data_IF_205779959556
#
_entry.id   IF_205779959556
#
_cell.length_a   1.000
_cell.length_b   1.000
_cell.length_c   1.000
_cell.angle_alpha   90.00
_cell.angle_beta   90.00
_cell.angle_gamma   90.00
#
_symmetry.space_group_name_H-M   'P 1'
#
loop_
_entity.id
_entity.type
_entity.pdbx_description
1 polymer ?
#
# COMPACT_ATOMS: atom_id res chain seq x y z
N UNK A 1 -17.79 21.28 -37.24
CA UNK A 1 -17.54 22.46 -36.50
C UNK A 1 -18.15 21.99 -34.75
N UNK A 2 -16.97 20.89 -34.76
CA UNK A 2 -16.71 20.44 -33.38
C UNK A 2 -15.39 20.69 -32.50
N UNK A 3 -14.52 21.09 -33.23
CA UNK A 3 -13.02 20.75 -32.67
C UNK A 3 -12.59 22.24 -32.33
N UNK A 4 -12.75 23.20 -31.99
CA UNK A 4 -12.62 24.46 -31.90
C UNK A 4 -13.40 25.01 -30.34
N UNK A 5 -14.51 24.33 -29.85
CA UNK A 5 -14.99 24.62 -28.79
C UNK A 5 -14.59 23.72 -27.38
N UNK A 6 -13.35 22.86 -27.47
CA UNK A 6 -12.66 22.42 -26.88
C UNK A 6 -11.70 23.07 -25.68
N UNK A 7 -11.20 24.46 -26.51
CA UNK A 7 -9.64 25.16 -26.46
C UNK A 7 -10.40 26.24 -25.61
N UNK A 8 -11.43 26.42 -25.19
CA UNK A 8 -11.92 27.30 -24.58
C UNK A 8 -11.96 27.84 -23.27
N UNK A 9 -12.34 25.92 -23.10
CA UNK A 9 -12.57 25.61 -21.25
C UNK A 9 -11.29 25.17 -20.78
N UNK A 10 -9.91 24.83 -21.03
CA UNK A 10 -9.26 24.43 -20.42
C UNK A 10 -7.74 25.17 -20.48
N UNK A 11 -7.40 26.43 -19.90
CA UNK A 11 -6.27 26.75 -19.60
C UNK A 11 -5.59 26.32 -19.30
N UNK A 12 -3.69 26.21 -19.30
CA UNK A 12 -2.76 25.90 -19.02
C UNK A 12 -2.40 26.69 -18.03
N UNK A 13 -3.03 26.21 -16.58
CA UNK A 13 -2.83 27.24 -14.75
C UNK A 13 -1.05 26.87 -14.34
N UNK A 14 -0.35 27.71 -14.63
CA UNK A 14 1.17 27.49 -13.90
C UNK A 14 0.67 27.34 -12.18
N UNK A 15 -0.45 27.54 -11.59
CA UNK A 15 -0.79 27.30 -10.29
C UNK A 15 -2.39 26.57 -10.27
N UNK A 16 -2.32 25.40 -9.80
CA UNK A 16 -3.28 24.93 -8.70
C UNK A 16 -4.54 25.69 -8.17
N UNK A 17 -5.84 25.30 -8.95
CA UNK A 17 -6.77 25.83 -8.87
C UNK A 17 -7.01 25.83 -6.81
N UNK A 18 -6.60 26.36 -6.29
CA UNK A 18 -6.78 25.83 -4.63
C UNK A 18 -7.81 26.43 -4.58
N UNK A 19 -8.70 27.44 -4.97
CA UNK A 19 -9.93 28.51 -4.21
C UNK A 19 -11.26 27.37 -4.16
N UNK A 20 -11.64 26.55 -4.74
CA UNK A 20 -12.76 25.53 -4.54
C UNK A 20 -11.69 24.03 -3.88
N UNK A 21 -10.56 24.01 -3.20
CA UNK A 21 -10.12 22.91 -3.01
C UNK A 21 -10.58 22.88 -1.48
N UNK A 22 -11.64 22.36 -0.73
CA UNK A 22 -11.34 21.91 0.70
C UNK A 22 -10.65 21.14 0.93
N UNK A 23 -9.60 21.40 1.89
CA UNK A 23 -8.88 20.17 2.17
C UNK A 23 -9.89 19.67 3.38
N UNK A 24 -9.37 18.47 3.52
CA UNK A 24 -10.20 17.16 4.57
C UNK A 24 -9.98 17.85 5.62
N UNK A 25 -10.60 17.89 6.70
CA UNK A 25 -11.13 18.43 7.79
C UNK A 25 -10.89 16.99 8.73
N UNK A 26 -10.11 16.92 9.59
CA UNK A 26 -10.37 15.77 10.28
C UNK A 26 -11.72 15.67 10.63
N UNK A 27 -12.01 14.71 11.45
CA UNK A 27 -13.20 14.59 11.88
C UNK A 27 -13.43 15.12 13.40
N UNK A 28 -12.41 14.80 14.01
CA UNK A 28 -11.74 15.36 14.91
C UNK A 28 -10.61 15.67 15.62
N UNK A 29 -10.55 16.71 16.35
CA UNK A 29 -9.19 16.99 16.99
C UNK A 29 -8.54 16.57 18.07
N UNK A 30 -7.25 15.59 17.85
CA UNK A 30 -7.00 15.15 18.64
C UNK A 30 -6.46 15.50 20.02
N UNK A 31 -6.63 14.92 21.03
CA UNK A 31 -6.45 15.68 22.85
C UNK A 31 -4.71 14.41 22.99
N UNK A 32 -3.79 15.54 23.13
CA UNK A 32 -2.59 15.27 23.03
C UNK A 32 -2.59 14.90 24.08
N UNK A 33 -3.12 15.86 25.53
CA UNK A 33 -2.87 14.90 26.76
C UNK A 33 -3.53 13.64 27.42
N UNK A 34 -4.33 13.01 25.96
CA UNK A 34 -5.05 11.68 26.89
C UNK A 34 -4.04 10.70 25.31
N UNK A 35 -2.60 11.52 25.32
CA UNK A 35 -2.10 10.48 24.58
C UNK A 35 -2.80 9.83 23.03
N UNK A 36 -3.79 10.93 22.30
CA UNK A 36 -4.50 10.75 21.55
C UNK A 36 -3.52 10.93 19.82
N UNK A 37 -3.40 10.10 18.75
CA UNK A 37 -2.79 10.62 17.63
C UNK A 37 -3.39 10.32 16.34
N UNK A 38 -3.49 10.72 15.22
CA UNK A 38 -3.62 10.57 14.18
C UNK A 38 -2.64 10.00 12.73
N UNK A 39 -2.80 9.04 12.62
CA UNK A 39 -2.18 7.95 11.66
C UNK A 39 -1.89 8.39 10.34
N UNK A 40 -1.03 8.63 9.29
CA UNK A 40 -1.10 8.71 7.63
C UNK A 40 0.16 8.21 7.46
N UNK A 41 -0.21 6.90 6.16
CA UNK A 41 0.01 6.16 5.83
C UNK A 41 0.01 6.15 4.27
N UNK A 42 1.19 6.70 3.48
CA UNK A 42 1.28 6.41 2.41
C UNK A 42 2.03 5.20 1.51
N UNK A 43 1.12 4.60 0.74
CA UNK A 43 0.86 3.39 0.07
C UNK A 43 1.33 3.50 -1.48
N UNK A 44 2.42 3.31 -2.66
CA UNK A 44 2.94 3.90 -3.16
C UNK A 44 3.49 2.66 -4.50
N UNK A 45 2.65 2.52 -5.30
CA UNK A 45 2.83 1.08 -5.76
C UNK A 45 3.17 1.46 -7.38
N UNK A 46 4.13 1.63 -7.90
CA UNK A 46 4.47 1.94 -9.11
C UNK A 46 4.30 1.61 -10.56
N UNK A 47 4.54 1.88 -11.87
CA UNK A 47 4.31 1.19 -12.92
C UNK A 47 5.33 0.29 -13.37
N UNK A 48 5.00 -0.88 -14.02
CA UNK A 48 5.53 -2.10 -14.73
C UNK A 48 7.39 -1.81 -15.40
N UNK A 49 8.51 -2.00 -14.94
CA UNK A 49 9.75 -1.13 -15.10
C UNK A 49 10.48 -0.10 -14.65
N UNK A 50 9.39 0.30 -13.40
CA UNK A 50 9.74 1.47 -12.76
C UNK A 50 10.86 1.21 -11.02
N UNK A 51 11.62 1.95 -10.95
CA UNK A 51 12.04 1.75 -9.44
C UNK A 51 12.96 2.76 -9.02
N UNK A 52 12.54 3.20 -7.92
CA UNK A 52 12.88 4.46 -7.19
C UNK A 52 14.18 4.48 -6.96
N UNK A 53 14.91 3.51 -6.76
CA UNK A 53 16.61 3.13 -6.83
C UNK A 53 17.58 3.15 -7.87
N UNK A 54 17.07 2.60 -8.82
CA UNK A 54 17.37 1.95 -9.69
C UNK A 54 17.46 3.16 -11.15
N UNK A 55 16.59 3.91 -10.60
CA UNK A 55 16.32 5.56 -11.59
C UNK A 55 16.69 6.50 -11.00
N UNK A 56 17.22 6.27 -9.83
CA UNK A 56 17.89 7.42 -8.70
C UNK A 56 19.08 7.85 -9.71
N UNK A 57 19.40 9.40 -9.96
CA UNK A 57 19.63 10.30 -11.09
C UNK A 57 19.99 10.09 -12.09
N UNK A 58 18.98 9.15 -13.06
CA UNK A 58 18.16 9.19 -14.22
C UNK A 58 17.49 10.33 -14.28
N UNK A 59 16.83 10.76 -15.40
CA UNK A 59 15.88 11.61 -15.66
C UNK A 59 14.50 10.73 -15.83
N UNK A 60 14.31 9.78 -14.94
CA UNK A 60 13.58 8.49 -15.37
C UNK A 60 12.52 8.36 -14.27
N UNK A 61 12.66 9.10 -13.07
CA UNK A 61 11.43 9.16 -11.83
C UNK A 61 10.07 9.19 -12.66
N UNK A 62 9.10 8.43 -11.63
CA UNK A 62 8.06 7.80 -12.60
C UNK A 62 7.43 9.22 -11.62
N UNK A 63 6.34 9.43 -11.58
CA UNK A 63 5.15 10.38 -11.19
C UNK A 63 4.84 9.90 -9.12
N UNK A 64 5.15 8.52 -9.50
CA UNK A 64 4.79 7.51 -7.97
C UNK A 64 6.06 7.53 -7.45
N UNK A 65 7.00 7.43 -8.21
CA UNK A 65 8.34 7.85 -7.16
C UNK A 65 8.88 9.25 -6.69
N UNK A 66 8.30 10.11 -7.33
CA UNK A 66 8.69 11.36 -6.93
C UNK A 66 7.54 11.87 -5.97
N UNK A 67 5.90 11.43 -5.71
CA UNK A 67 5.00 11.65 -5.03
C UNK A 67 5.45 10.66 -3.69
N UNK A 68 6.08 9.37 -3.62
CA UNK A 68 6.77 9.16 -2.48
C UNK A 68 7.76 9.71 -1.57
N UNK A 69 8.86 9.88 -2.26
CA UNK A 69 9.98 11.21 -2.23
C UNK A 69 9.22 12.15 -1.04
N UNK A 70 8.74 13.15 -1.87
CA UNK A 70 7.79 14.14 -1.06
C UNK A 70 6.86 13.92 0.21
N UNK A 71 6.39 12.22 0.16
CA UNK A 71 5.96 12.68 0.92
C UNK A 71 6.24 12.46 2.42
N UNK A 72 5.98 12.80 3.32
CA UNK A 72 6.52 13.08 4.99
C UNK A 72 6.57 11.55 5.51
N UNK A 73 7.56 11.50 5.97
CA UNK A 73 8.06 10.02 6.83
C UNK A 73 8.75 10.11 8.32
N UNK A 74 7.47 10.20 9.07
CA UNK A 74 8.09 10.72 10.19
C UNK A 74 7.33 9.85 11.23
N UNK A 75 8.03 8.78 11.69
CA UNK A 75 7.19 7.65 12.04
C UNK A 75 7.06 7.86 13.79
N UNK A 76 7.66 9.00 14.35
CA UNK A 76 7.23 9.42 15.60
C UNK A 76 6.17 10.56 15.78
N UNK A 77 5.28 10.81 14.74
CA UNK A 77 4.08 11.31 14.30
C UNK A 77 3.80 10.45 13.84
N UNK A 78 3.67 9.52 13.71
CA UNK A 78 2.69 8.79 13.01
C UNK A 78 2.17 8.62 11.33
N UNK A 79 3.42 9.40 11.00
CA UNK A 79 3.74 9.64 9.33
C UNK A 79 4.66 8.57 8.58
N UNK A 80 4.51 7.59 7.87
CA UNK A 80 4.62 6.67 7.54
C UNK A 80 4.66 6.67 5.49
N UNK A 81 5.90 6.22 5.00
CA UNK A 81 5.54 6.16 3.35
C UNK A 81 6.08 4.37 3.36
N UNK A 82 5.25 4.10 2.07
CA UNK A 82 5.87 2.58 1.49
C UNK A 82 5.70 2.42 0.20
N UNK A 83 7.12 2.71 -0.65
CA UNK A 83 7.23 2.11 -1.64
C UNK A 83 7.18 0.89 -2.43
N UNK A 84 6.48 0.40 -3.24
CA UNK A 84 6.71 -0.82 -4.00
C UNK A 84 6.85 -0.32 -5.10
N UNK A 85 8.12 -0.95 -5.82
CA UNK A 85 8.82 -1.20 -6.73
C UNK A 85 7.64 -1.48 -8.10
N UNK A 86 8.06 -1.25 -9.55
CA UNK A 86 6.92 -1.74 -10.29
C UNK A 86 6.85 -3.12 -11.04
N UNK A 87 5.72 -3.88 -11.20
CA UNK A 87 6.74 -5.57 -11.51
C UNK A 87 7.86 -5.10 -12.76
N UNK A 88 8.69 -6.93 -12.59
CA UNK A 88 9.60 -7.06 -13.27
C UNK A 88 10.90 -6.34 -13.26
N UNK A 89 11.32 -5.12 -12.11
CA UNK A 89 12.28 -4.81 -11.46
C UNK A 89 12.55 -5.37 -10.64
N UNK A 90 13.53 -5.64 -10.03
CA UNK A 90 14.43 -6.41 -8.86
C UNK A 90 13.54 -5.77 -7.62
N UNK A 91 13.24 -6.84 -6.84
CA UNK A 91 12.61 -6.34 -5.41
C UNK A 91 13.48 -6.97 -4.33
N UNK A 92 14.21 -7.28 -3.76
CA UNK A 92 14.93 -8.27 -3.50
C UNK A 92 14.24 -8.78 -1.89
N UNK A 93 13.40 -7.53 -1.05
CA UNK A 93 12.61 -8.09 0.26
C UNK A 93 11.50 -8.13 -0.44
N UNK A 94 11.51 -9.21 -1.56
CA UNK A 94 10.12 -10.17 -1.34
C UNK A 94 10.37 -11.28 -1.91
N UNK A 95 12.22 -11.80 -2.45
CA UNK A 95 13.10 -12.31 -3.08
C UNK A 95 13.08 -12.53 -4.51
N UNK A 96 12.52 -11.29 -5.18
CA UNK A 96 12.78 -10.68 -6.57
C UNK A 96 14.62 -10.14 -6.63
N UNK A 97 15.51 -10.68 -6.65
CA UNK A 97 16.49 -10.53 -6.77
C UNK A 97 16.85 -9.97 -8.25
N UNK A 98 16.34 -10.13 -9.48
CA UNK A 98 16.61 -9.59 -10.51
C UNK A 98 15.51 -8.83 -11.54
N UNK A 99 15.68 -8.22 -12.47
CA UNK A 99 14.79 -7.84 -13.64
C UNK A 99 14.24 -9.28 -14.02
N UNK A 100 13.20 -9.05 -14.72
CA UNK A 100 12.62 -10.00 -15.44
C UNK A 100 11.49 -10.03 -16.28
N UNK A 101 11.51 -10.07 -17.27
CA UNK A 101 10.40 -10.20 -18.78
C UNK A 101 9.49 -11.00 -18.24
N UNK A 102 8.94 -11.81 -17.20
CA UNK A 102 7.99 -12.39 -16.68
C UNK A 102 7.43 -11.40 -16.13
N UNK A 103 7.48 -11.33 -15.12
CA UNK A 103 7.53 -9.90 -13.92
C UNK A 103 6.51 -8.66 -14.96
N UNK A 104 7.12 -8.13 -15.91
CA UNK A 104 6.75 -7.42 -16.41
C UNK A 104 5.98 -7.84 -17.58
N UNK A 105 5.84 -8.96 -18.72
CA UNK A 105 4.86 -9.34 -19.31
C UNK A 105 3.76 -10.17 -18.82
N UNK A 106 3.90 -10.62 -17.94
CA UNK A 106 2.85 -11.84 -17.66
C UNK A 106 2.22 -11.59 -16.20
N UNK A 107 2.54 -10.32 -15.35
CA UNK A 107 2.31 -10.07 -14.08
C UNK A 107 2.23 -10.85 -13.26
N UNK A 108 3.50 -11.78 -12.92
CA UNK A 108 4.33 -12.35 -11.81
C UNK A 108 4.96 -11.79 -11.03
N UNK A 109 4.69 -11.84 -9.96
CA UNK A 109 5.37 -11.12 -8.62
C UNK A 109 4.39 -9.97 -8.31
N UNK A 110 2.99 -9.75 -8.94
CA UNK A 110 2.20 -8.81 -8.05
C UNK A 110 1.12 -9.31 -6.77
N UNK A 111 1.20 -10.29 -6.86
CA UNK A 111 0.78 -10.35 -5.24
C UNK A 111 1.91 -10.45 -4.40
N UNK A 112 2.90 -10.61 -4.60
CA UNK A 112 4.33 -10.47 -3.37
C UNK A 112 4.39 -9.00 -3.02
N UNK A 113 3.78 -8.18 -3.95
CA UNK A 113 3.78 -6.76 -3.75
C UNK A 113 2.83 -6.11 -3.05
N UNK A 114 1.39 -6.54 -3.19
CA UNK A 114 0.18 -6.79 -2.47
C UNK A 114 0.75 -6.90 -0.98
N UNK A 115 0.72 -8.18 -1.15
CA UNK A 115 1.06 -8.71 0.30
C UNK A 115 2.43 -8.15 1.35
N UNK A 116 3.40 -7.63 0.15
CA UNK A 116 4.51 -6.96 0.76
C UNK A 116 3.82 -5.31 1.75
N UNK A 117 2.76 -4.89 0.72
CA UNK A 117 2.32 -3.28 1.41
C UNK A 117 1.14 -3.50 2.40
N UNK A 118 0.56 -4.72 2.42
CA UNK A 118 -0.29 -5.12 3.43
C UNK A 118 0.61 -5.44 4.97
N UNK A 119 1.64 -6.19 4.62
CA UNK A 119 2.52 -6.33 6.40
C UNK A 119 3.12 -5.27 6.65
N UNK A 120 3.42 -4.28 5.43
CA UNK A 120 4.06 -3.06 5.65
C UNK A 120 2.96 -1.59 6.85
N UNK A 121 2.28 -2.17 6.07
CA UNK A 121 0.83 -1.52 7.18
C UNK A 121 0.48 -2.16 8.60
N UNK A 122 0.49 -3.01 9.06
CA UNK A 122 0.55 -3.61 10.01
C UNK A 122 1.37 -3.42 10.82
N UNK A 123 3.38 -3.42 10.08
CA UNK A 123 4.34 -3.05 10.82
C UNK A 123 4.18 -1.61 11.53
N UNK A 124 3.73 -0.60 10.28
CA UNK A 124 3.41 0.70 10.77
C UNK A 124 2.63 1.09 11.78
N UNK A 125 1.37 0.40 12.29
CA UNK A 125 0.85 0.30 12.96
C UNK A 125 1.27 -0.21 14.26
N UNK A 126 2.19 -1.20 14.25
CA UNK A 126 2.47 -1.99 15.67
C UNK A 126 3.54 -1.61 16.04
N UNK A 127 4.47 -0.79 14.98
CA UNK A 127 5.25 0.30 15.07
C UNK A 127 4.80 1.56 16.07
N UNK A 128 3.93 2.25 15.46
CA UNK A 128 2.84 3.37 16.22
C UNK A 128 2.99 2.94 17.63
N UNK A 129 2.40 1.51 18.00
CA UNK A 129 1.74 1.51 19.01
C UNK A 129 2.66 1.07 20.10
N UNK A 130 3.45 0.44 19.97
CA UNK A 130 3.93 -0.63 20.68
C UNK A 130 5.89 -0.35 20.08
N UNK A 131 6.34 0.65 19.31
CA UNK A 131 7.88 1.09 19.08
C UNK A 131 8.42 -0.21 18.90
N UNK A 132 7.93 -1.74 18.27
CA UNK A 132 8.35 -2.55 18.08
C UNK A 132 8.26 -3.31 16.54
N UNK A 133 8.83 -4.04 15.75
CA UNK A 133 8.95 -4.31 14.17
C UNK A 133 7.78 -5.36 14.93
N UNK A 134 6.82 -6.08 13.76
CA UNK A 134 6.12 -7.39 13.40
C UNK A 134 6.19 -7.91 12.85
N UNK A 135 7.57 -7.32 11.13
CA UNK A 135 8.14 -8.83 10.78
C UNK A 135 9.06 -7.92 10.76
N UNK A 136 10.16 -8.45 10.82
CA UNK A 136 11.70 -8.42 10.81
C UNK A 136 11.79 -8.73 9.10
N UNK A 137 12.88 -8.10 8.63
CA UNK A 137 12.84 -8.28 7.18
C UNK A 137 13.36 -9.36 6.64
N UNK A 138 13.65 -10.74 7.25
CA UNK A 138 13.81 -11.52 6.91
C UNK A 138 12.30 -12.81 6.57
N UNK A 139 11.70 -12.46 7.72
CA UNK A 139 10.48 -12.94 8.20
C UNK A 139 9.15 -12.43 6.61
N UNK A 140 9.33 -10.57 6.40
CA UNK A 140 8.61 -10.48 5.85
C UNK A 140 8.89 -10.79 4.68
N UNK A 141 10.50 -10.97 4.37
CA UNK A 141 10.41 -11.85 2.74
C UNK A 141 10.19 -12.96 2.74
N UNK A 142 10.31 -13.64 3.29
CA UNK A 142 9.78 -15.32 3.68
C UNK A 142 8.27 -15.22 3.11
N UNK A 143 7.42 -14.31 4.01
CA UNK A 143 5.95 -14.20 3.83
C UNK A 143 5.57 -14.20 2.23
N UNK A 144 6.63 -13.50 1.43
CA UNK A 144 6.36 -12.44 0.22
C UNK A 144 7.02 -13.28 -0.57
N UNK A 145 7.64 -14.24 -0.57
CA UNK A 145 8.39 -14.62 -1.64
C UNK A 145 7.67 -15.99 -2.15
N UNK A 146 7.12 -16.00 -3.42
CA UNK A 146 6.76 -16.65 -3.94
C UNK A 146 7.52 -18.08 -4.36
N UNK A 147 8.77 -18.32 -4.42
CA UNK A 147 9.56 -19.40 -4.24
C UNK A 147 10.60 -19.41 -3.38
N UNK A 148 9.66 -19.92 -1.97
CA UNK A 148 10.97 -19.54 -0.53
C UNK A 148 12.18 -20.59 -0.59
N UNK A 149 13.07 -19.53 -0.57
CA UNK A 149 14.21 -20.33 -0.22
C UNK A 149 14.58 -21.01 1.01
N UNK A 150 15.64 -22.47 0.99
CA UNK A 150 15.53 -22.88 2.66
C UNK A 150 15.91 -21.99 3.94
N UNK A 151 15.75 -20.62 4.01
CA UNK A 151 16.32 -20.13 4.90
C UNK A 151 14.97 -19.15 5.15
N UNK A 152 14.26 -18.94 3.83
CA UNK A 152 12.81 -18.41 4.38
C UNK A 152 12.00 -19.53 4.59
N UNK A 153 12.17 -20.64 4.73
CA UNK A 153 11.24 -22.16 4.93
C UNK A 153 11.51 -22.04 6.38
N UNK A 154 12.92 -21.97 7.23
CA UNK A 154 12.91 -22.02 8.32
C UNK A 154 12.26 -20.80 9.33
N UNK A 155 12.10 -19.81 8.46
CA UNK A 155 11.66 -18.27 8.90
C UNK A 155 9.94 -18.76 9.42
N UNK A 156 9.39 -19.80 8.23
CA UNK A 156 7.57 -20.03 8.10
C UNK A 156 7.42 -21.13 8.90
N UNK A 157 8.17 -21.97 9.21
CA UNK A 157 8.36 -22.96 10.09
C UNK A 157 8.42 -22.39 11.69
N UNK A 158 9.23 -21.54 12.34
CA UNK A 158 9.29 -20.90 13.39
C UNK A 158 7.89 -20.29 13.53
N UNK A 159 7.32 -19.81 12.82
CA UNK A 159 6.15 -19.30 13.29
C UNK A 159 4.48 -19.97 12.50
N UNK A 160 4.99 -21.25 12.26
CA UNK A 160 3.96 -22.55 12.06
C UNK A 160 3.15 -22.46 10.47
N UNK A 161 4.08 -21.70 9.62
CA UNK A 161 3.42 -21.54 8.37
C UNK A 161 4.35 -22.57 7.31
N UNK A 162 3.41 -23.28 6.94
CA UNK A 162 3.73 -24.18 5.67
C UNK A 162 4.50 -24.20 4.72
N UNK A 163 4.01 -22.83 4.26
CA UNK A 163 4.39 -22.63 2.84
C UNK A 163 4.08 -20.69 2.95
N UNK A 164 4.81 -19.82 1.78
CA UNK A 164 4.34 -18.08 1.83
C UNK A 164 3.05 -17.95 1.67
N UNK A 165 2.94 -16.39 1.87
CA UNK A 165 1.24 -16.26 1.61
C UNK A 165 0.77 -15.86 0.30
N UNK A 166 1.99 -16.24 -0.88
CA UNK A 166 1.97 -16.10 -2.15
C UNK A 166 1.86 -16.79 -3.16
N UNK A 167 1.81 -18.12 -2.70
CA UNK A 167 1.39 -19.45 -3.06
C UNK A 167 -0.18 -19.80 -4.03
N UNK A 168 -0.44 -20.26 -4.56
CA UNK A 168 -1.49 -21.29 -5.33
C UNK A 168 -2.87 -20.91 -3.98
N UNK A 169 -2.53 -21.11 -2.92
CA UNK A 169 -3.48 -20.73 -1.72
C UNK A 169 -3.63 -19.99 -1.18
N UNK A 170 -2.85 -19.10 -1.30
CA UNK A 170 -2.25 -17.83 -0.59
C UNK A 170 -3.28 -17.00 0.02
N UNK A 171 -4.30 -16.48 -1.17
CA UNK A 171 -5.17 -15.80 -0.91
C UNK A 171 -5.91 -16.00 0.67
N UNK A 172 -6.55 -17.38 0.91
CA UNK A 172 -6.87 -17.89 2.15
C UNK A 172 -5.91 -17.74 3.75
N UNK A 173 -4.78 -18.03 2.90
CA UNK A 173 -3.70 -18.06 4.35
C UNK A 173 -3.29 -16.55 4.33
N UNK A 174 -3.48 -15.42 3.51
CA UNK A 174 -3.39 -14.07 3.52
C UNK A 174 -4.14 -13.88 4.76
N UNK A 175 -5.54 -13.93 4.27
CA UNK A 175 -6.65 -13.71 5.06
C UNK A 175 -6.52 -14.38 6.74
N UNK A 176 -6.38 -15.67 6.78
CA UNK A 176 -6.05 -16.44 8.24
C UNK A 176 -5.12 -15.86 9.23
N UNK A 177 -4.04 -15.60 8.36
CA UNK A 177 -2.77 -15.27 9.42
C UNK A 177 -2.43 -13.33 9.65
N UNK A 178 -3.43 -12.54 8.70
CA UNK A 178 -3.45 -11.36 8.78
C UNK A 178 -4.55 -10.69 10.19
N UNK A 179 -5.91 -12.25 10.02
CA UNK A 179 -6.73 -12.04 11.11
C UNK A 179 -6.04 -12.08 12.44
N UNK A 180 -4.76 -13.60 12.54
CA UNK A 180 -4.26 -14.20 13.83
C UNK A 180 -3.41 -12.23 14.23
N UNK A 181 -2.58 -11.47 13.44
CA UNK A 181 -2.06 -10.46 13.61
C UNK A 181 -2.62 -9.71 14.35
N UNK A 182 -4.36 -9.03 13.60
CA UNK A 182 -5.28 -7.96 13.99
C UNK A 182 -5.58 -8.25 15.81
N UNK A 183 -5.81 -9.48 16.04
CA UNK A 183 -6.12 -10.22 17.32
C UNK A 183 -4.42 -10.05 18.48
N UNK A 184 -3.54 -10.58 17.97
CA UNK A 184 -2.35 -10.16 18.67
C UNK A 184 -2.30 -8.59 19.15
N UNK A 185 -2.28 -7.81 17.82
CA UNK A 185 -2.32 -6.42 18.73
C UNK A 185 -3.53 -5.68 19.22
N UNK A 186 -5.06 -6.07 18.98
CA UNK A 186 -5.71 -6.15 19.81
C UNK A 186 -5.48 -6.51 21.41
N UNK A 187 -5.42 -7.70 21.76
CA UNK A 187 -4.68 -8.28 22.80
C UNK A 187 -3.83 -7.53 23.62
N UNK A 188 -2.77 -7.11 22.97
CA UNK A 188 -1.51 -6.11 23.52
C UNK A 188 -1.59 -4.67 23.41
N UNK A 189 -2.74 -4.37 22.88
CA UNK A 189 -3.30 -2.77 23.53
C UNK A 189 -4.24 -2.56 24.79
N UNK A 190 -4.89 -4.26 25.00
CA UNK A 190 -5.66 -4.08 26.26
C UNK A 190 -4.89 -4.31 27.48
N UNK A 191 -3.76 -5.06 27.15
CA UNK A 191 -2.85 -5.27 28.48
C UNK A 191 -1.23 -4.43 28.60
N UNK A 192 -1.30 -3.38 27.42
CA UNK A 192 -0.24 -1.81 27.51
C UNK A 192 -0.67 -0.92 27.71
N UNK A 193 -0.57 0.03 28.10
CA UNK A 193 -0.44 1.33 27.48
C UNK A 193 0.25 2.08 26.34
N UNK A 194 -0.96 2.47 25.44
CA UNK A 194 -0.71 2.59 24.09
C UNK A 194 -1.02 3.57 24.19
N UNK A 195 -0.25 4.64 22.43
CA UNK A 195 -1.31 5.45 22.23
C UNK A 195 -2.47 5.43 21.40
N UNK A 196 -3.34 6.30 21.97
CA UNK A 196 -4.83 6.07 20.88
C UNK A 196 -4.62 6.39 19.76
N UNK A 197 -4.53 5.70 18.51
CA UNK A 197 -4.83 6.08 17.46
C UNK A 197 -6.29 6.17 16.62
N UNK A 198 -6.64 7.58 16.71
CA UNK A 198 -8.23 7.91 17.01
C UNK A 198 -8.88 7.53 15.23
N UNK A 199 -7.57 8.20 14.11
CA UNK A 199 -7.99 7.81 12.36
C UNK A 199 -7.06 7.42 12.50
N UNK A 200 -6.69 6.20 11.06
CA UNK A 200 -5.58 6.01 10.39
C UNK A 200 -5.81 6.29 9.05
N UNK A 201 -5.30 7.28 8.47
CA UNK A 201 -5.19 7.57 6.74
C UNK A 201 -4.75 6.69 6.00
N UNK A 202 -5.01 6.27 5.02
CA UNK A 202 -4.42 5.33 4.06
C UNK A 202 -4.62 6.11 3.09
N UNK A 203 -3.34 6.91 2.02
CA UNK A 203 -3.36 7.43 1.11
C UNK A 203 -2.42 6.42 -0.15
N UNK A 204 -3.64 6.29 -1.21
CA UNK A 204 -2.86 4.69 -1.91
C UNK A 204 -2.35 5.51 -3.61
N UNK A 205 -1.68 5.17 -3.88
CA UNK A 205 -1.36 5.87 -5.49
C UNK A 205 -0.71 4.99 -5.87
N UNK A 206 -1.01 4.79 -7.21
CA UNK A 206 -0.58 3.58 -8.06
C UNK A 206 -0.46 4.52 -9.80
N UNK A 207 0.08 3.55 -10.28
CA UNK A 207 0.12 3.72 -11.91
C UNK A 207 0.39 2.82 -12.77
N UNK A 208 -0.37 2.59 -13.91
CA UNK A 208 -0.14 1.59 -15.07
C UNK A 208 -0.20 0.05 -14.07
N UNK A 209 0.51 -0.96 -14.19
CA UNK A 209 -0.24 -2.31 -13.51
C UNK A 209 -0.08 -1.98 -11.90
N UNK A 210 0.65 -0.90 -11.73
CA UNK A 210 0.80 -0.28 -10.26
C UNK A 210 -0.71 -0.22 -9.57
N UNK A 211 -1.28 0.80 -10.48
CA UNK A 211 -2.58 1.38 -10.56
C UNK A 211 -3.77 -0.30 -9.75
N UNK A 212 -3.25 -1.06 -10.33
CA UNK A 212 -3.91 -2.38 -10.79
C UNK A 212 -3.83 -3.10 -9.29
N UNK A 213 -2.52 -3.26 -9.04
CA UNK A 213 -2.55 -3.24 -7.84
C UNK A 213 -2.64 -2.80 -6.64
N UNK A 214 -2.64 -1.50 -6.81
CA UNK A 214 -3.24 -0.70 -5.66
C UNK A 214 -4.40 -1.06 -5.37
N UNK A 215 -5.65 -1.30 -6.43
CA UNK A 215 -7.25 -1.39 -6.33
C UNK A 215 -7.24 -2.98 -5.87
N UNK A 216 -6.47 -3.93 -5.96
CA UNK A 216 -6.58 -5.36 -5.35
C UNK A 216 -6.28 -4.94 -3.96
N UNK A 217 -5.16 -4.26 -3.67
CA UNK A 217 -4.80 -3.87 -1.96
C UNK A 217 -5.81 -3.41 -1.58
N UNK A 218 -6.55 -2.71 -2.14
CA UNK A 218 -7.63 -1.65 -1.33
C UNK A 218 -8.91 -2.85 -1.05
N UNK A 219 -8.82 -3.68 -1.73
CA UNK A 219 -9.90 -5.03 -1.61
C UNK A 219 -9.52 -5.67 -0.42
N UNK A 220 -8.24 -6.14 -1.03
CA UNK A 220 -8.29 -7.46 0.08
C UNK A 220 -7.81 -7.09 1.48
N UNK A 221 -7.27 -5.12 1.78
CA UNK A 221 -7.34 -4.86 2.95
C UNK A 221 -8.96 -4.36 3.29
N UNK A 222 -9.60 -3.98 2.68
CA UNK A 222 -11.62 -3.94 2.85
C UNK A 222 -12.06 -5.64 3.93
N UNK A 223 -11.29 -6.57 2.89
CA UNK A 223 -11.81 -7.63 3.45
C UNK A 223 -11.36 -7.88 5.18
N UNK A 224 -10.16 -7.54 5.07
CA UNK A 224 -9.80 -7.80 6.54
C UNK A 224 -10.35 -6.67 7.51
N UNK A 225 -11.21 -5.48 7.31
CA UNK A 225 -11.87 -4.63 7.64
C UNK A 225 -13.37 -5.15 8.71
N UNK A 226 -13.19 -4.77 9.91
CA UNK A 226 -15.09 -4.90 10.42
C UNK A 226 -15.10 -3.71 10.95
N UNK A 227 -16.04 -3.22 9.98
CA UNK A 227 -17.22 -2.08 10.37
C UNK A 227 -15.96 -0.68 9.84
N UNK A 228 -15.08 -0.79 8.80
CA UNK A 228 -14.31 0.21 8.33
C UNK A 228 -13.10 0.15 9.67
N UNK A 229 -12.65 -0.30 10.87
CA UNK A 229 -11.89 -0.60 11.79
C UNK A 229 -10.94 -1.83 11.42
N UNK A 230 -9.40 -1.25 11.37
CA UNK A 230 -8.28 -2.65 11.43
C UNK A 230 -8.05 -2.96 12.90
N UNK A 231 -8.18 -3.65 13.61
CA UNK A 231 -7.92 -4.27 14.92
C UNK A 231 -8.35 -2.61 15.95
N UNK A 232 -9.54 -2.72 15.99
CA UNK A 232 -10.49 -1.39 16.62
C UNK A 232 -9.95 -0.05 16.25
N UNK A 233 -8.79 -0.11 15.13
CA UNK A 233 -8.19 1.33 14.69
C UNK A 233 -9.37 1.90 13.55
N UNK A 234 -10.22 2.66 13.49
CA UNK A 234 -10.67 3.63 12.61
C UNK A 234 -9.92 3.72 11.18
N UNK A 235 -9.84 2.69 9.72
CA UNK A 235 -8.91 3.20 9.20
C UNK A 235 -10.17 3.80 7.92
N UNK A 236 -9.40 5.04 7.07
CA UNK A 236 -9.90 6.34 6.16
C UNK A 236 -9.23 5.46 4.90
N UNK A 237 -9.61 5.45 4.05
CA UNK A 237 -8.90 5.07 2.43
C UNK A 237 -8.92 6.47 1.31
N UNK A 238 -7.73 6.77 1.44
CA UNK A 238 -7.76 8.01 0.35
C UNK A 238 -6.98 8.01 -0.77
N UNK A 239 -7.80 7.37 -1.77
CA UNK A 239 -7.25 6.58 -3.05
C UNK A 239 -7.16 7.64 -4.01
N UNK A 240 -5.87 7.52 -4.82
CA UNK A 240 -5.56 8.18 -5.83
C UNK A 240 -4.78 6.99 -6.76
N UNK A 241 -5.43 6.18 -8.23
CA UNK A 241 -5.05 5.66 -9.10
C UNK A 241 -4.78 6.05 -10.19
N UNK A 242 -3.76 6.29 -10.97
CA UNK A 242 -4.15 6.87 -12.71
C UNK A 242 -3.29 5.89 -13.43
N UNK A 243 -4.95 5.36 -13.73
CA UNK A 243 -4.75 3.94 -14.75
C UNK A 243 -4.33 5.32 -16.43
N UNK A 244 -3.00 5.09 -16.61
CA UNK A 244 -2.98 5.26 -18.60
C UNK A 244 -3.31 3.96 -18.57
N UNK A 245 -4.33 3.53 -19.36
CA UNK A 245 -4.42 2.37 -20.09
C UNK A 245 -4.12 2.70 -21.69
N UNK A 246 -3.33 1.88 -21.97
CA UNK A 246 -3.35 1.36 -23.67
C UNK A 246 -3.86 -0.13 -23.65
N UNK A 247 -4.99 0.33 -22.93
CA UNK A 247 -6.28 -1.23 -23.68
C UNK A 247 -6.79 -0.79 -24.66
N UNK A 248 -6.26 -1.52 -25.59
CA UNK A 248 -7.10 -1.79 -26.99
C UNK A 248 -8.66 -2.42 -26.41
N UNK A 249 -9.03 -1.48 -26.46
CA UNK A 249 -10.64 -1.23 -26.09
C UNK A 249 -11.58 -2.62 -27.07
N UNK A 250 -11.40 -3.96 -26.52
CA UNK A 250 -13.20 -4.71 -26.75
C UNK A 250 -13.92 -4.38 -25.97
N UNK A 251 -14.45 -3.45 -26.23
CA UNK A 251 -16.15 -3.57 -25.83
C UNK A 251 -16.13 -4.23 -24.34
N UNK A 252 -16.44 -3.61 -23.25
CA UNK A 252 -16.87 -3.87 -22.37
C UNK A 252 -17.05 -2.44 -21.01
N UNK A 253 -18.50 -2.09 -21.18
CA UNK A 253 -18.80 -0.96 -19.97
C UNK A 253 -18.70 -1.24 -18.82
N UNK A 254 -17.89 -1.09 -17.78
CA UNK A 254 -18.06 -1.30 -16.16
C UNK A 254 -18.25 0.17 -15.75
N UNK A 255 -19.35 0.40 -15.23
CA UNK A 255 -19.77 1.58 -14.65
C UNK A 255 -19.72 1.22 -12.83
N UNK A 256 -18.45 2.51 -12.86
CA UNK A 256 -18.47 2.11 -11.55
C UNK A 256 -19.45 3.03 -10.57
N UNK A 257 -20.19 2.74 -9.82
CA UNK A 257 -21.32 3.24 -8.79
C UNK A 257 -20.71 2.82 -7.04
N UNK A 258 -19.64 4.20 -6.91
CA UNK A 258 -19.95 4.32 -5.67
C UNK A 258 -20.82 4.32 -4.54
N UNK A 259 -21.19 3.33 -4.08
CA UNK A 259 -21.86 3.11 -2.84
C UNK A 259 -20.64 2.89 -1.85
N UNK A 260 -20.61 3.44 -0.72
CA UNK A 260 -19.96 3.81 0.56
C UNK A 260 -20.82 3.03 1.34
#
# INVERSE_FOLDING_TARGET
MAINEIKDKFGITRTAPVQNIKPPKPVRYIDASACEMTMQIGVFFDGTGNNLELDKGKQGHSNVARLHETYLNSPEIGSYRIYIPGLGTPFPSIGEDTETTAGGAFGSGGDSRIVFALLRVFDAIHQSLFHTEMFNKELRRALCNSSPSKADKMQLEKIGLTSSLVDSDGRDRIGRYLNVCMKTIKTRMQNQRTPKICECHLDIFGFSRGATEARVFCHWLNDLLNSSKLAEIPLRFRFLAQCRSVWNLTSGNMSVTSTF
#
